data_IF_422684658959
#
_entry.id   IF_422684658959
#
_cell.length_a   1.000
_cell.length_b   1.000
_cell.length_c   1.000
_cell.angle_alpha   90.00
_cell.angle_beta   90.00
_cell.angle_gamma   90.00
#
_symmetry.space_group_name_H-M   'P 1'
#
loop_
_entity.id
_entity.type
_entity.pdbx_description
1 polymer ?
#
# COMPACT_ATOMS: atom_id res chain seq x y z
N UNK A 1 51.50 -6.00 19.57
CA UNK A 1 50.56 -5.40 19.53
C UNK A 1 49.28 -5.86 18.61
N UNK A 2 48.59 -6.88 18.91
CA UNK A 2 47.41 -7.44 18.28
C UNK A 2 46.39 -6.81 18.28
N UNK A 3 45.90 -5.64 17.96
CA UNK A 3 44.41 -5.12 18.14
C UNK A 3 43.50 -5.55 16.90
N UNK A 4 43.06 -6.67 16.90
CA UNK A 4 41.62 -6.82 15.79
C UNK A 4 40.84 -5.58 16.34
N UNK A 5 40.37 -4.59 15.35
CA UNK A 5 39.24 -3.98 15.35
C UNK A 5 38.07 -4.73 14.95
N UNK A 6 37.53 -5.76 15.84
CA UNK A 6 36.14 -6.21 15.30
C UNK A 6 35.07 -5.51 14.64
N UNK A 7 35.40 -4.57 13.78
CA UNK A 7 33.60 -3.34 13.35
C UNK A 7 33.14 -4.42 12.84
N UNK A 8 32.14 -5.21 13.87
CA UNK A 8 30.94 -5.54 13.33
C UNK A 8 30.33 -4.62 12.43
N UNK A 9 30.28 -3.88 11.38
CA UNK A 9 29.31 -3.82 10.53
C UNK A 9 28.18 -4.53 10.75
N UNK A 10 26.83 -4.68 11.67
CA UNK A 10 25.62 -5.05 11.62
C UNK A 10 25.26 -4.63 10.60
N UNK A 11 25.48 -5.36 9.35
CA UNK A 11 24.48 -5.39 8.23
C UNK A 11 23.42 -6.43 8.80
N UNK A 12 22.46 -5.49 8.95
CA UNK A 12 21.10 -5.93 9.45
C UNK A 12 20.19 -5.48 7.94
N UNK A 13 19.44 -6.33 7.41
CA UNK A 13 18.95 -7.28 6.63
C UNK A 13 17.82 -5.83 6.75
N UNK A 14 16.78 -5.76 5.67
CA UNK A 14 15.51 -4.76 5.89
C UNK A 14 14.33 -6.12 6.11
N UNK A 15 13.84 -5.48 7.26
CA UNK A 15 13.05 -6.16 7.30
C UNK A 15 11.21 -5.70 6.78
N UNK A 16 10.23 -6.07 5.81
CA UNK A 16 9.12 -5.77 5.60
C UNK A 16 8.12 -6.21 6.28
N UNK A 17 6.93 -5.78 6.42
CA UNK A 17 5.98 -6.54 6.88
C UNK A 17 4.46 -5.63 6.68
N UNK A 18 3.35 -7.12 5.90
CA UNK A 18 2.37 -6.54 5.42
C UNK A 18 1.53 -5.07 6.00
N UNK A 19 0.89 -4.75 5.13
CA UNK A 19 0.69 -3.58 5.64
C UNK A 19 -1.58 -4.02 5.10
N UNK A 20 -2.25 -3.09 5.84
CA UNK A 20 -3.66 -2.94 5.52
C UNK A 20 -4.42 -2.37 5.69
N UNK A 21 -5.04 -1.59 4.74
CA UNK A 21 -5.58 -0.59 4.47
C UNK A 21 -7.40 -0.71 4.31
N UNK A 22 -8.22 0.21 4.37
CA UNK A 22 -9.46 0.09 3.71
C UNK A 22 -10.28 1.10 3.54
N UNK A 23 -11.54 1.06 2.13
CA UNK A 23 -11.60 2.18 1.55
C UNK A 23 -13.45 1.60 1.64
N UNK A 24 -14.20 2.21 1.40
CA UNK A 24 -15.48 1.69 1.38
C UNK A 24 -15.99 2.54 -0.46
N UNK A 25 -16.41 1.98 -1.25
CA UNK A 25 -17.16 2.36 -2.24
C UNK A 25 -17.88 3.74 -2.40
N UNK A 26 -17.52 4.50 -3.22
CA UNK A 26 -18.28 5.64 -3.07
C UNK A 26 -17.70 6.66 -2.29
N UNK A 27 -16.43 6.31 -1.21
CA UNK A 27 -16.19 7.31 -0.38
C UNK A 27 -15.94 8.78 -0.54
N UNK A 28 -16.20 9.63 -0.14
CA UNK A 28 -15.73 10.54 -0.52
C UNK A 28 -14.59 11.43 1.00
N UNK A 29 -13.98 11.54 0.81
CA UNK A 29 -12.74 11.12 -0.09
C UNK A 29 -12.83 9.65 -1.02
N UNK A 30 -12.57 9.58 -2.23
CA UNK A 30 -12.67 8.30 -2.72
C UNK A 30 -10.93 8.23 -2.95
N UNK A 31 -10.31 8.08 -1.68
CA UNK A 31 -8.56 7.95 -1.42
C UNK A 31 -8.45 7.42 -0.16
N UNK A 32 -7.41 6.68 -0.03
CA UNK A 32 -6.89 6.59 0.99
C UNK A 32 -5.37 6.40 1.27
N UNK A 33 -5.11 7.18 2.51
CA UNK A 33 -3.35 7.36 2.72
C UNK A 33 -2.87 6.53 3.86
N UNK A 34 -1.67 6.38 3.33
CA UNK A 34 -0.78 5.39 4.63
C UNK A 34 0.48 5.69 4.51
N UNK A 35 1.51 4.73 5.20
CA UNK A 35 2.60 4.56 4.97
C UNK A 35 2.88 3.14 4.81
N UNK A 36 3.37 2.41 4.18
CA UNK A 36 4.40 1.28 4.47
C UNK A 36 5.65 0.65 5.10
N UNK A 37 5.86 2.31 5.42
CA UNK A 37 7.23 1.69 6.48
C UNK A 37 7.14 1.93 7.73
N UNK A 38 5.61 1.81 8.23
CA UNK A 38 5.32 2.22 9.68
C UNK A 38 5.92 1.40 10.81
N UNK A 39 5.41 -0.02 9.88
CA UNK A 39 5.96 -1.20 10.66
C UNK A 39 7.15 -2.41 10.06
N UNK A 40 7.51 -1.20 9.20
CA UNK A 40 8.86 -2.05 8.41
C UNK A 40 10.12 -1.32 9.76
N UNK A 41 11.41 -2.35 9.52
CA UNK A 41 12.85 -1.92 9.48
C UNK A 41 13.81 -1.33 8.71
N UNK A 42 14.34 -0.52 7.95
CA UNK A 42 15.42 -0.70 6.74
C UNK A 42 16.45 -1.42 7.09
N UNK A 43 16.91 -1.84 8.35
CA UNK A 43 17.91 -1.67 8.96
C UNK A 43 19.03 -0.61 9.44
N UNK A 44 19.92 -0.86 9.74
CA UNK A 44 21.25 -0.37 10.59
C UNK A 44 21.65 0.93 9.58
N UNK A 45 21.78 0.41 8.39
CA UNK A 45 22.54 1.67 7.65
C UNK A 45 21.07 2.70 6.75
N UNK A 46 20.89 3.42 7.41
CA UNK A 46 19.54 4.35 7.29
C UNK A 46 19.52 4.80 5.87
N UNK A 47 18.41 4.26 4.90
CA UNK A 47 17.95 4.94 3.67
C UNK A 47 16.65 5.81 4.01
N UNK A 48 16.98 6.96 3.78
CA UNK A 48 15.68 8.31 4.05
C UNK A 48 14.75 8.29 2.73
N UNK A 49 14.85 7.23 0.86
CA UNK A 49 13.65 6.73 1.23
C UNK A 49 14.13 5.39 0.34
N UNK A 50 13.93 4.19 0.96
CA UNK A 50 14.10 3.15 0.68
C UNK A 50 13.13 2.18 0.12
N UNK A 51 11.84 2.70 -0.22
CA UNK A 51 11.08 2.10 -0.91
C UNK A 51 10.75 2.69 -2.40
N UNK A 52 10.52 1.80 -3.36
CA UNK A 52 11.06 1.68 -4.84
C UNK A 52 9.76 2.53 -5.14
N UNK A 53 9.53 3.73 -5.42
CA UNK A 53 8.42 4.74 -5.80
C UNK A 53 7.86 4.02 -6.72
N UNK A 54 6.40 4.37 -7.23
CA UNK A 54 5.96 4.42 -8.80
C UNK A 54 4.68 4.60 -8.86
N UNK A 55 3.57 4.26 -9.84
CA UNK A 55 2.48 4.45 -9.89
C UNK A 55 1.51 2.47 -10.15
N UNK A 56 1.06 2.27 -9.26
CA UNK A 56 0.54 0.79 -9.43
C UNK A 56 -0.61 0.41 -10.27
N UNK A 57 -1.20 -0.21 -10.97
CA UNK A 57 -2.35 -0.80 -10.98
C UNK A 57 -2.57 -2.60 -10.87
N UNK A 58 -3.54 -3.24 -10.63
CA UNK A 58 -3.89 -4.63 -10.69
C UNK A 58 -4.53 -5.18 -12.05
N UNK A 59 -4.49 -5.97 -12.61
CA UNK A 59 -5.35 -6.22 -13.45
C UNK A 59 -6.70 -6.21 -13.77
N UNK A 60 -7.49 -6.31 -11.77
CA UNK A 60 -8.73 -6.47 -11.71
C UNK A 60 -9.18 -4.93 -11.78
N UNK A 61 -8.10 -3.76 -12.04
CA UNK A 61 -8.45 -2.33 -12.08
C UNK A 61 -9.41 -1.80 -10.95
N UNK A 62 -9.35 -2.07 -10.09
CA UNK A 62 -10.37 -2.07 -8.98
C UNK A 62 -9.59 0.19 -7.89
N UNK A 63 -8.60 -0.24 -8.36
CA UNK A 63 -7.81 1.08 -8.06
C UNK A 63 -6.62 1.57 -8.59
N UNK A 64 -5.89 3.18 -8.33
CA UNK A 64 -4.48 2.99 -8.66
C UNK A 64 -3.83 3.50 -7.00
N UNK A 65 -2.51 2.84 -7.09
CA UNK A 65 -1.70 3.37 -6.36
C UNK A 65 -0.62 4.01 -6.61
N UNK A 66 -0.17 5.31 -6.13
CA UNK A 66 0.63 5.84 -6.18
C UNK A 66 1.11 5.75 -4.40
N UNK A 67 2.98 4.94 -5.04
CA UNK A 67 3.42 5.30 -3.44
C UNK A 67 4.95 5.75 -3.72
N UNK A 68 5.17 6.62 -2.92
CA UNK A 68 6.31 7.21 -2.68
C UNK A 68 7.57 6.60 -2.31
N UNK A 69 8.64 6.82 -2.71
CA UNK A 69 10.15 6.34 -2.30
C UNK A 69 10.27 6.73 -0.80
N UNK A 70 9.71 7.65 0.04
CA UNK A 70 9.82 7.71 1.71
C UNK A 70 8.46 6.66 2.41
N UNK A 71 7.76 5.41 1.33
CA UNK A 71 6.81 4.88 1.95
C UNK A 71 5.45 5.27 2.03
N UNK A 72 4.94 6.78 1.89
CA UNK A 72 3.68 7.29 1.84
C UNK A 72 3.23 6.84 0.38
N UNK A 73 1.64 6.63 0.70
CA UNK A 73 0.96 6.39 -0.58
C UNK A 73 0.07 6.83 -1.06
N UNK A 74 -0.41 6.95 -1.96
CA UNK A 74 -2.14 7.26 -1.99
C UNK A 74 -2.90 6.40 -3.20
N UNK A 75 -4.05 5.83 -2.53
CA UNK A 75 -4.78 4.35 -3.07
C UNK A 75 -6.10 5.49 -3.56
N UNK A 76 -6.40 5.47 -4.63
CA UNK A 76 -7.60 5.87 -5.17
C UNK A 76 -8.29 4.78 -6.01
N UNK A 77 -9.47 4.60 -5.52
CA UNK A 77 -10.64 3.80 -6.01
C UNK A 77 -11.10 4.15 -7.21
N UNK A 78 -11.05 3.10 -8.26
CA UNK A 78 -12.36 3.37 -9.76
C UNK A 78 -13.54 2.79 -8.99
N UNK A 79 -14.21 3.71 -8.58
CA UNK A 79 -15.47 3.54 -8.48
C UNK A 79 -16.49 2.92 -9.45
N UNK A 80 -15.88 3.29 -11.18
CA UNK A 80 -16.74 3.06 -12.51
C UNK A 80 -16.38 1.60 -12.88
N UNK A 81 -15.74 1.27 -11.89
CA UNK A 81 -15.10 -0.62 -12.03
C UNK A 81 -16.59 -1.10 -11.66
N UNK A 82 -17.10 -1.76 -12.99
CA UNK A 82 -18.23 -2.67 -12.48
C UNK A 82 -18.42 -3.21 -11.46
N UNK A 83 -17.09 -4.37 -11.06
CA UNK A 83 -17.24 -5.21 -9.73
C UNK A 83 -16.83 -4.41 -8.43
N UNK A 84 -16.56 -3.28 -8.82
CA UNK A 84 -16.38 -2.15 -7.41
C UNK A 84 -18.23 -1.58 -7.53
N UNK A 85 -18.71 -0.93 -8.24
CA UNK A 85 -20.11 -0.16 -8.15
C UNK A 85 -20.62 -1.27 -7.61
N UNK A 86 -20.78 -2.66 -7.80
CA UNK A 86 -21.43 -3.83 -7.55
C UNK A 86 -21.62 -3.89 -6.43
N UNK A 87 -20.75 -4.00 -5.39
CA UNK A 87 -20.60 -4.12 -4.16
C UNK A 87 -21.81 -3.77 -3.34
N UNK A 88 -22.69 -4.44 -3.14
CA UNK A 88 -23.85 -4.55 -1.91
C UNK A 88 -22.98 -4.41 -0.28
N UNK A 89 -23.81 -4.18 0.62
CA UNK A 89 -23.58 -3.85 2.18
C UNK A 89 -23.43 -4.81 2.58
N UNK A 90 -22.12 -5.10 3.65
CA UNK A 90 -21.72 -6.68 3.44
C UNK A 90 -20.55 -7.52 2.65
N UNK A 91 -20.52 -6.74 1.12
CA UNK A 91 -19.87 -7.55 0.27
C UNK A 91 -18.31 -6.76 0.41
N UNK A 92 -17.56 -7.45 0.03
CA UNK A 92 -15.79 -6.35 0.17
C UNK A 92 -15.01 -6.78 -1.58
N UNK A 93 -14.24 -6.36 -1.65
CA UNK A 93 -13.27 -6.74 -2.55
C UNK A 93 -11.50 -6.32 -2.39
N UNK A 94 -10.22 -6.81 -2.73
CA UNK A 94 -9.45 -6.77 -2.17
C UNK A 94 -8.39 -6.61 -3.03
N UNK A 95 -7.65 -5.55 -2.90
CA UNK A 95 -6.51 -5.11 -3.63
C UNK A 95 -5.40 -5.23 -3.23
N UNK A 96 -4.10 -5.93 -4.08
CA UNK A 96 -2.74 -6.36 -3.34
C UNK A 96 -2.04 -5.88 -4.23
N UNK A 97 -0.94 -5.23 -3.40
CA UNK A 97 -0.19 -4.50 -4.06
C UNK A 97 1.35 -4.76 -3.37
N UNK A 98 2.64 -5.37 -4.28
CA UNK A 98 3.73 -5.66 -3.33
C UNK A 98 4.85 -4.40 -3.77
N UNK A 99 5.61 -4.46 -2.43
CA UNK A 99 6.20 -3.19 -2.31
C UNK A 99 7.94 -4.13 -2.46
N UNK A 100 8.52 -2.90 -2.56
CA UNK A 100 9.96 -3.32 -2.29
C UNK A 100 10.82 -2.43 -1.54
N UNK A 101 11.35 -2.95 -0.02
CA UNK A 101 12.40 -2.07 0.15
C UNK A 101 14.05 -2.17 0.67
N UNK A 102 14.85 -1.01 0.35
CA UNK A 102 15.83 -1.57 -0.38
C UNK A 102 16.68 -0.37 1.14
N UNK A 103 17.80 -1.32 1.58
CA UNK A 103 18.63 -0.71 2.67
C UNK A 103 19.94 0.37 1.85
N UNK A 104 20.72 0.92 3.13
CA UNK A 104 21.46 1.56 2.48
C UNK A 104 22.73 0.86 1.88
N UNK A 105 22.62 -0.46 1.55
CA UNK A 105 23.75 -0.79 1.19
C UNK A 105 23.83 -1.88 -0.13
N UNK A 106 22.21 -1.93 -0.45
CA UNK A 106 21.67 -2.35 -1.39
C UNK A 106 20.77 -3.83 -1.23
N UNK A 107 20.79 -4.10 0.03
CA UNK A 107 20.06 -5.28 0.48
C UNK A 107 18.38 -4.77 0.12
N UNK A 108 17.24 -5.92 -0.50
CA UNK A 108 15.92 -5.82 -0.75
C UNK A 108 15.57 -6.40 -0.14
N UNK A 109 14.03 -6.26 0.45
CA UNK A 109 13.10 -7.07 1.20
C UNK A 109 11.67 -6.91 0.52
N UNK A 110 10.68 -7.41 0.59
CA UNK A 110 9.47 -7.29 0.14
C UNK A 110 8.37 -7.48 0.96
N UNK A 111 6.77 -6.89 0.79
CA UNK A 111 6.12 -6.99 1.56
C UNK A 111 4.92 -6.59 0.85
N UNK A 112 3.60 -6.74 1.57
CA UNK A 112 2.09 -6.51 0.80
C UNK A 112 1.43 -5.47 1.33
N UNK A 113 1.32 -4.25 0.72
CA UNK A 113 0.05 -3.39 1.07
C UNK A 113 -1.59 -3.86 0.55
N UNK A 114 -2.21 -4.27 1.40
CA UNK A 114 -3.92 -4.63 1.11
C UNK A 114 -4.70 -3.25 1.34
N UNK A 115 -5.52 -3.37 0.54
CA UNK A 115 -6.25 -2.49 0.96
C UNK A 115 -7.56 -3.25 0.13
N UNK A 116 -8.60 -3.43 1.21
CA UNK A 116 -9.70 -3.74 1.37
C UNK A 116 -10.87 -2.73 1.06
N UNK A 117 -11.67 -3.29 0.09
CA UNK A 117 -13.06 -2.37 -0.87
C UNK A 117 -13.86 -2.80 -0.36
N UNK A 118 -14.94 -2.00 0.68
CA UNK A 118 -15.89 -2.47 1.26
C UNK A 118 -17.03 -1.85 0.32
N UNK A 119 -18.21 -2.87 0.25
CA UNK A 119 -19.28 -2.37 -0.60
C UNK A 119 -20.32 -1.31 0.39
N UNK A 120 -21.10 -0.88 -0.32
CA UNK A 120 -21.66 0.06 -0.15
C UNK A 120 -23.04 -0.11 -0.98
N UNK A 121 -24.48 -0.53 -0.15
CA UNK A 121 -25.51 -0.45 -1.10
C UNK A 121 -25.89 0.53 -1.79
N UNK A 122 -26.09 0.73 -3.04
CA UNK A 122 -26.48 1.84 -4.13
C UNK A 122 -27.91 2.19 -3.51
N UNK A 123 -28.33 3.46 -3.65
CA UNK A 123 -29.75 3.87 -3.25
C UNK A 123 -30.40 3.27 -4.69
N UNK A 124 -31.51 2.73 -4.61
CA UNK A 124 -32.39 2.28 -5.61
C UNK A 124 -32.60 3.54 -6.72
N UNK A 125 -32.52 3.35 -8.07
CA UNK A 125 -33.01 3.91 -8.75
C UNK A 125 -33.71 5.85 -8.36
N UNK A 126 -33.82 6.65 -7.87
CA UNK A 126 -34.67 7.82 -7.89
C UNK A 126 -35.40 8.12 -9.04
N UNK A 127 -36.51 7.92 -9.13
CA UNK A 127 -37.11 8.13 -10.39
C UNK A 127 -37.93 9.42 -9.74
N UNK A 128 -37.62 10.80 -9.73
CA UNK A 128 -38.31 11.92 -9.50
C UNK A 128 -38.99 12.40 -10.51
N UNK A 129 -40.62 12.32 -10.49
CA UNK A 129 -41.73 12.84 -11.38
C UNK A 129 -41.73 14.13 -11.26
N UNK A 130 -41.46 15.09 -12.41
CA UNK A 130 -41.93 16.66 -11.85
C UNK A 130 -43.54 16.78 -11.49
#
# INVERSE_FOLDING_TARGET
NNDSLDILITDSKPVATGDINNITEDAVPNTVTGNVITNDTVGADSNATPVTAGTFTNAAGYGTLVLNSNGTYTYTLNNSNAAVNGLGAGQSLTDSFTYTLTDGDGSTTTATLVITINGNTDGGPTVTIP
#
